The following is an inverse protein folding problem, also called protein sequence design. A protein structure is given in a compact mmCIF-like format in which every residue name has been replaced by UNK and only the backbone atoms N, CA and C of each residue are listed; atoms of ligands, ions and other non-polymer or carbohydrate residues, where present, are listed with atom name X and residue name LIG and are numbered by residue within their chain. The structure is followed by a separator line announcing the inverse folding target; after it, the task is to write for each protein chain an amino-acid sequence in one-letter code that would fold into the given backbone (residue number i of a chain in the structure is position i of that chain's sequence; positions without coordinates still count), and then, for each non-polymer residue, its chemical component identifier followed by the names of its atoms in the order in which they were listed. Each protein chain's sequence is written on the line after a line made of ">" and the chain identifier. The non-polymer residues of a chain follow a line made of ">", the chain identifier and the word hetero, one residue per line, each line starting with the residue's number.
data_IF_362097114831
#
_entry.id   IF_362097114831
#
_cell.length_a   1.000
_cell.length_b   1.000
_cell.length_c   1.000
_cell.angle_alpha   90.00
_cell.angle_beta   90.00
_cell.angle_gamma   90.00
#
_symmetry.space_group_name_H-M   'P 1'
#
loop_
_entity.id
_entity.type
_entity.pdbx_description
1 polymer ?
#
# COMPACT_ATOMS: atom_id res chain seq x y z
N UNK A 1 14.51 20.88 -0.35
CA UNK A 1 14.36 19.91 0.18
C UNK A 1 14.86 19.17 -0.04
N UNK A 2 15.23 17.70 0.19
CA UNK A 2 16.38 16.61 -0.37
C UNK A 2 15.30 15.97 -1.33
N UNK A 3 16.13 15.40 -2.41
CA UNK A 3 14.73 14.43 -3.77
C UNK A 3 14.32 13.76 -2.70
N UNK A 4 14.80 12.66 -1.84
CA UNK A 4 13.78 11.58 -1.62
C UNK A 4 13.29 12.14 -0.20
N UNK A 5 12.85 13.04 0.05
CA UNK A 5 11.57 14.11 1.17
C UNK A 5 10.56 14.30 -0.31
N UNK A 6 10.86 14.74 -1.21
CA UNK A 6 10.00 15.32 -2.64
C UNK A 6 9.51 13.46 -3.02
N UNK A 7 10.46 12.65 -3.25
CA UNK A 7 9.76 11.45 -3.81
C UNK A 7 9.33 10.71 -2.50
N UNK A 8 9.42 11.11 -1.21
CA UNK A 8 8.69 9.82 -0.22
C UNK A 8 6.89 10.82 -0.16
N UNK A 9 7.10 12.49 -0.36
CA UNK A 9 5.86 12.99 -0.69
C UNK A 9 4.88 12.82 -1.89
N UNK A 10 5.58 12.14 -2.55
CA UNK A 10 5.20 12.32 -4.15
C UNK A 10 4.00 10.38 -3.94
N UNK A 11 4.87 9.68 -3.40
CA UNK A 11 5.04 7.84 -3.47
C UNK A 11 3.79 7.49 -2.44
N UNK A 12 3.75 8.83 -0.75
CA UNK A 12 2.67 8.89 -0.01
C UNK A 12 0.84 9.35 -0.72
N UNK A 13 1.27 10.47 -1.35
CA UNK A 13 -0.02 10.99 -1.73
C UNK A 13 -0.25 9.85 -3.25
N UNK A 14 0.45 9.28 -3.91
CA UNK A 14 -0.08 8.70 -4.76
C UNK A 14 -0.83 7.34 -4.41
N UNK A 15 0.27 6.27 -2.81
CA UNK A 15 -0.52 5.20 -2.36
C UNK A 15 -1.91 6.15 -1.36
N UNK A 16 -2.25 7.06 -0.97
CA UNK A 16 -3.20 7.66 -0.44
C UNK A 16 -4.55 7.46 -1.80
N UNK A 17 -4.42 8.15 -2.74
CA UNK A 17 -5.31 8.08 -3.65
C UNK A 17 -5.38 6.94 -4.24
N UNK A 18 -4.55 5.94 -4.50
CA UNK A 18 -4.80 4.86 -5.25
C UNK A 18 -5.31 3.64 -3.77
N UNK A 19 -4.65 3.33 -2.66
CA UNK A 19 -5.30 2.80 -1.69
C UNK A 19 -6.73 3.02 -1.61
N UNK A 20 -6.88 4.87 -1.27
CA UNK A 20 -7.87 4.93 -0.93
C UNK A 20 -8.98 4.59 -1.92
N UNK A 21 -9.29 4.80 -2.76
CA UNK A 21 -10.13 4.42 -4.06
C UNK A 21 -10.58 3.10 -3.90
N UNK A 22 -9.41 1.71 -4.08
CA UNK A 22 -9.52 0.70 -3.74
C UNK A 22 -10.13 0.24 -2.23
N UNK A 23 -9.63 0.98 -1.83
CA UNK A 23 -10.61 0.39 -0.30
C UNK A 23 -11.66 0.90 0.01
N UNK A 24 -12.72 2.11 -0.71
CA UNK A 24 -13.50 2.44 -0.91
C UNK A 24 -14.29 0.94 -1.85
N UNK A 25 -13.86 0.61 -2.80
CA UNK A 25 -15.10 -0.24 -3.61
C UNK A 25 -14.30 -1.72 -2.90
N UNK A 26 -13.58 -1.86 -2.01
CA UNK A 26 -13.69 -3.16 -0.92
C UNK A 26 -14.36 -3.08 0.08
N UNK A 27 -14.76 -1.78 0.85
CA UNK A 27 -15.76 -1.71 1.96
C UNK A 27 -17.33 -1.67 1.17
N UNK A 28 -17.63 -1.47 -0.03
CA UNK A 28 -18.77 -1.44 -0.86
C UNK A 28 -19.03 -2.89 -1.34
N UNK A 29 -18.27 -3.51 -1.54
CA UNK A 29 -17.97 -5.55 -2.00
C UNK A 29 -18.28 -6.11 -0.51
N UNK A 30 -17.98 -5.68 0.67
CA UNK A 30 -18.22 -6.16 2.00
C UNK A 30 -19.63 -5.78 2.63
N UNK A 31 -20.12 -4.92 2.16
CA UNK A 31 -21.64 -4.34 2.49
C UNK A 31 -22.44 -5.50 1.35
N UNK A 32 -22.38 -5.03 0.24
CA UNK A 32 -23.17 -5.97 -1.03
C UNK A 32 -23.20 -7.51 -0.42
N UNK A 33 -22.16 -8.12 -0.70
CA UNK A 33 -21.17 -9.25 -0.35
C UNK A 33 -20.52 -9.82 0.59
N UNK A 34 -20.97 -10.27 1.79
CA UNK A 34 -20.20 -10.18 2.74
C UNK A 34 -19.18 -11.68 2.97
N UNK A 35 -18.21 -11.21 2.69
CA UNK A 35 -17.55 -12.86 2.18
C UNK A 35 -16.39 -12.55 3.24
N UNK A 36 -15.51 -14.16 3.82
CA UNK A 36 -14.33 -13.18 4.19
C UNK A 36 -13.15 -12.93 3.06
N UNK A 37 -12.69 -13.25 2.09
CA UNK A 37 -12.14 -12.71 0.68
C UNK A 37 -12.42 -11.43 0.78
N UNK A 38 -13.75 -10.62 0.66
CA UNK A 38 -14.09 -9.34 0.49
C UNK A 38 -12.98 -8.42 2.03
N UNK A 39 -13.04 -8.70 2.96
CA UNK A 39 -12.34 -8.56 4.15
C UNK A 39 -10.79 -9.10 4.04
N UNK A 40 -10.63 -9.91 3.48
CA UNK A 40 -8.60 -10.01 3.03
C UNK A 40 -8.37 -8.80 2.23
N UNK A 41 -9.36 -8.99 0.71
CA UNK A 41 -8.99 -8.17 0.28
C UNK A 41 -9.10 -6.46 0.53
N UNK A 42 -9.62 -6.37 1.45
CA UNK A 42 -10.16 -4.89 2.11
C UNK A 42 -8.85 -4.38 2.79
N UNK A 43 -8.23 -5.39 3.72
CA UNK A 43 -7.43 -5.20 4.48
C UNK A 43 -5.86 -4.97 3.22
N UNK A 44 -5.50 -6.04 2.47
CA UNK A 44 -4.54 -5.99 1.43
C UNK A 44 -4.26 -4.31 1.15
N UNK A 45 -5.49 -3.05 1.04
CA UNK A 45 -5.53 -1.92 0.70
C UNK A 45 -5.51 -1.11 1.39
N UNK A 46 -6.26 -1.63 2.38
CA UNK A 46 -6.04 -0.57 3.96
C UNK A 46 -5.05 -0.12 4.82
N UNK A 47 -4.10 -1.83 4.79
CA UNK A 47 -2.87 -1.44 5.22
C UNK A 47 -2.17 -0.43 4.74
N UNK A 48 -1.70 -0.75 3.24
CA UNK A 48 -0.74 0.45 2.37
C UNK A 48 -1.35 1.93 2.87
N UNK A 49 -3.12 1.99 2.46
CA UNK A 49 -4.00 3.30 3.38
C UNK A 49 -3.51 3.88 4.60
N UNK A 50 -3.64 3.33 5.66
CA UNK A 50 -3.31 3.79 7.04
C UNK A 50 -1.59 3.98 7.48
N UNK A 51 -0.72 3.16 6.60
CA UNK A 51 1.06 3.00 6.77
C UNK A 51 0.99 4.72 5.76
N UNK A 52 0.44 5.27 4.96
CA UNK A 52 0.54 6.41 3.89
C UNK A 52 0.10 7.60 4.81
N UNK A 53 -0.96 7.50 5.47
CA UNK A 53 -1.90 8.51 6.24
C UNK A 53 -0.94 8.86 7.58
N UNK A 54 -0.48 7.78 8.28
CA UNK A 54 0.54 7.90 9.29
C UNK A 54 2.08 8.55 9.07
N UNK A 55 2.24 8.04 7.59
CA UNK A 55 3.72 9.01 6.95
C UNK A 55 3.13 10.73 6.35
N UNK A 56 1.69 10.69 5.85
CA UNK A 56 1.86 12.30 6.00
C UNK A 56 2.02 13.16 7.43
N UNK A 57 1.37 12.66 8.54
CA UNK A 57 1.48 13.19 9.63
C UNK A 57 2.76 13.30 10.21
N UNK A 58 4.04 12.60 9.79
CA UNK A 58 5.33 12.71 10.62
C UNK A 58 5.76 13.79 8.73
N UNK A 59 5.34 13.49 7.79
CA UNK A 59 5.52 14.48 6.84
C UNK A 59 5.30 16.19 7.40
N UNK A 60 4.13 16.10 7.29
CA UNK A 60 3.97 17.74 8.12
C UNK A 60 4.58 18.20 9.47
N UNK A 61 5.24 17.13 10.57
CA UNK A 61 6.00 17.65 11.28
C UNK A 61 7.02 17.88 11.13
N UNK A 62 7.72 17.38 10.47
CA UNK A 62 8.75 17.54 9.44
C UNK A 62 8.94 18.78 8.93
N UNK A 63 7.94 19.51 8.03
CA UNK A 63 7.79 20.28 7.42
C UNK A 63 7.39 21.57 8.39
N UNK A 64 6.82 21.47 9.19
CA UNK A 64 6.41 22.61 10.16
C UNK A 64 6.82 21.96 11.47
N UNK A 65 7.69 22.19 11.82
CA UNK A 65 8.80 21.86 13.36
C UNK A 65 7.72 21.90 14.65
N UNK A 66 6.19 22.15 14.38
CA UNK A 66 5.56 22.20 15.63
C UNK A 66 3.89 21.42 15.08
N UNK A 67 3.78 20.66 14.37
CA UNK A 67 2.12 20.45 14.03
C UNK A 67 2.33 18.89 15.11
N UNK A 68 1.26 18.81 16.24
CA UNK A 68 1.52 18.04 17.06
C UNK A 68 1.09 16.55 16.10
N UNK A 69 2.29 15.97 16.63
CA UNK A 69 2.19 14.40 16.32
C UNK A 69 1.42 13.23 17.50
N UNK A 70 0.43 12.66 17.05
CA UNK A 70 -0.24 11.82 18.28
C UNK A 70 0.98 11.18 18.97
N UNK A 71 1.09 10.84 19.75
CA UNK A 71 2.05 10.01 20.26
C UNK A 71 2.64 8.31 19.76
N UNK A 72 1.28 7.65 20.13
CA UNK A 72 1.03 6.49 18.84
C UNK A 72 0.99 6.42 17.56
N UNK A 73 1.44 7.60 16.72
CA UNK A 73 1.71 7.31 15.59
C UNK A 73 3.26 6.93 15.27
N UNK A 74 4.51 7.29 15.82
CA UNK A 74 5.50 6.65 15.71
C UNK A 74 5.35 5.23 15.64
N UNK A 75 5.11 4.70 16.68
CA UNK A 75 4.37 3.30 17.17
C UNK A 75 3.54 2.44 15.71
N UNK A 76 2.50 3.41 15.64
CA UNK A 76 1.47 2.64 14.77
C UNK A 76 2.26 2.59 12.96
N UNK A 77 3.07 3.64 12.52
CA UNK A 77 3.97 3.77 11.80
C UNK A 77 4.82 2.80 11.29
N UNK A 78 5.60 2.15 12.26
CA UNK A 78 6.57 1.20 12.46
C UNK A 78 5.36 -0.39 12.07
N UNK A 79 4.99 -0.22 12.79
CA UNK A 79 3.90 -1.40 12.76
C UNK A 79 3.30 -1.68 11.12
N UNK A 80 2.49 -0.96 10.89
CA UNK A 80 1.89 -0.41 9.50
C UNK A 80 3.03 -0.74 8.69
N UNK A 81 4.03 0.25 8.61
CA UNK A 81 5.02 -0.28 7.20
C UNK A 81 5.76 -1.59 7.43
N UNK A 82 5.22 -2.39 8.54
CA UNK A 82 6.18 -4.04 8.36
C UNK A 82 4.71 -4.32 7.75
N UNK A 83 3.61 -4.24 7.76
CA UNK A 83 2.50 -4.86 7.35
C UNK A 83 2.67 -4.63 5.64
N UNK A 84 2.62 -3.26 5.35
CA UNK A 84 2.56 -2.84 4.12
C UNK A 84 3.77 -3.53 3.49
N UNK A 85 4.94 -3.46 4.28
CA UNK A 85 6.22 -4.22 3.61
C UNK A 85 5.60 -6.04 3.23
N UNK A 86 5.20 -6.70 3.66
CA UNK A 86 5.02 -7.64 3.70
C UNK A 86 3.74 -7.91 2.37
N UNK A 87 2.51 -7.40 2.55
CA UNK A 87 1.54 -6.68 0.89
C UNK A 87 2.30 -6.32 0.36
N UNK A 88 3.31 -5.91 0.22
CA UNK A 88 4.21 -4.83 -0.65
C UNK A 88 4.86 -6.52 -1.61
N UNK A 89 5.27 -7.25 -0.82
CA UNK A 89 6.20 -8.47 -1.46
C UNK A 89 5.29 -9.02 -1.85
N UNK A 90 4.37 -9.63 -1.04
CA UNK A 90 3.59 -10.46 -1.53
C UNK A 90 2.77 -10.01 -2.93
N UNK A 91 2.13 -8.91 -3.07
CA UNK A 91 1.80 -8.53 -4.24
C UNK A 91 2.72 -8.58 -5.62
N UNK A 92 3.93 -7.93 -5.41
CA UNK A 92 5.23 -7.91 -6.23
C UNK A 92 5.45 -9.93 -7.01
N UNK A 93 5.16 -10.78 -5.71
CA UNK A 93 5.66 -12.33 -6.16
C UNK A 93 4.51 -12.61 -6.79
N UNK A 94 2.85 -12.40 -6.31
CA UNK A 94 1.95 -13.51 -6.61
C UNK A 94 1.58 -12.49 -8.15
N UNK A 95 1.70 -11.30 -8.62
CA UNK A 95 2.09 -10.69 -10.04
C UNK A 95 2.75 -10.94 -10.80
N UNK A 96 4.03 -11.29 -10.37
CA UNK A 96 5.13 -11.90 -11.18
C UNK A 96 4.80 -13.22 -11.35
N UNK A 97 4.52 -13.79 -10.33
CA UNK A 97 3.67 -15.31 -11.18
C UNK A 97 2.75 -15.48 -11.97
N UNK A 98 2.06 -14.27 -11.84
CA UNK A 98 0.71 -14.74 -12.89
C UNK A 98 1.47 -13.70 -14.14
N UNK A 99 1.89 -12.84 -14.39
CA UNK A 99 3.07 -12.16 -15.54
C UNK A 99 3.28 -13.35 -16.17
N UNK A 100 4.29 -14.45 -15.41
CA UNK A 100 5.17 -15.39 -16.29
C UNK A 100 4.19 -16.54 -16.26
N UNK A 101 3.33 -16.93 -16.58
CA UNK A 101 2.06 -18.03 -15.79
C UNK A 101 1.14 -17.75 -16.03
N UNK A 102 0.12 -16.97 -16.93
CA UNK A 102 -1.29 -16.41 -16.97
C UNK A 102 -1.97 -17.24 -17.60
N UNK A 103 -1.62 -18.60 -18.32
CA UNK A 103 -2.42 -19.57 -18.57
C UNK A 103 -2.77 -20.68 -17.65
N UNK A 104 -1.68 -20.72 -16.54
CA UNK A 104 -2.34 -21.78 -15.74
C UNK A 104 -3.63 -20.98 -15.18
N UNK A 105 -3.52 -19.59 -14.62
CA UNK A 105 -4.34 -18.50 -13.84
C UNK A 105 -5.92 -18.82 -14.46
N UNK A 106 -6.01 -18.64 -16.31
CA UNK A 106 -7.28 -18.41 -16.53
C UNK A 106 -7.58 -20.41 -17.07
N UNK A 107 -6.79 -20.77 -16.99
CA UNK A 107 -7.35 -22.17 -17.28
C UNK A 107 -8.06 -23.10 -15.70
N UNK A 108 -7.81 -22.46 -14.88
CA UNK A 108 -8.86 -22.38 -13.41
C UNK A 108 -10.02 -21.67 -13.39
N UNK A 109 -9.52 -20.29 -13.84
CA UNK A 109 -10.76 -18.86 -14.27
C UNK A 109 -11.70 -19.30 -14.91
N UNK A 110 -11.36 -20.31 -15.85
CA UNK A 110 -12.29 -20.51 -17.39
C UNK A 110 -12.61 -22.03 -16.92
N UNK A 111 -12.24 -22.94 -16.07
CA UNK A 111 -13.16 -24.10 -15.70
C UNK A 111 -14.28 -24.23 -14.31
N UNK A 112 -14.13 -22.78 -13.70
CA UNK A 112 -15.02 -22.13 -12.96
C UNK A 112 -16.48 -22.25 -13.19
N UNK A 113 -17.40 -23.13 -12.99
CA UNK A 113 -18.68 -23.16 -13.36
C UNK A 113 -19.21 -21.99 -13.09
N UNK A 114 -19.36 -21.23 -12.04
CA UNK A 114 -19.73 -19.62 -11.77
C UNK A 114 -19.35 -18.62 -13.04
N UNK A 115 -17.95 -19.04 -13.46
CA UNK A 115 -17.80 -18.08 -14.78
C UNK A 115 -18.26 -18.10 -15.70
N UNK A 116 -18.42 -19.29 -16.05
CA UNK A 116 -18.84 -19.87 -17.32
C UNK A 116 -19.79 -19.82 -17.61
N UNK A 117 -21.02 -19.62 -16.57
CA UNK A 117 -22.30 -18.86 -16.32
C UNK A 117 -22.55 -17.64 -16.61
N UNK A 118 -21.55 -16.80 -16.08
CA UNK A 118 -21.68 -15.56 -15.97
C UNK A 118 -21.36 -14.70 -17.78
N UNK A 119 -20.45 -15.50 -18.05
CA UNK A 119 -19.71 -15.14 -19.13
C UNK A 119 -19.38 -16.13 -20.43
N UNK A 120 -20.50 -16.05 -21.11
CA UNK A 120 -20.14 -17.32 -21.99
C UNK A 120 -19.25 -16.92 -23.38
N UNK A 121 -18.60 -15.98 -23.50
CA UNK A 121 -18.17 -15.59 -24.58
C UNK A 121 -16.50 -15.58 -23.80
N UNK A 122 -16.10 -15.67 -22.69
CA UNK A 122 -14.78 -15.61 -22.23
C UNK A 122 -13.98 -16.90 -23.12
N UNK A 123 -14.51 -17.68 -23.72
CA UNK A 123 -13.71 -18.46 -24.05
C UNK A 123 -12.95 -18.36 -25.81
N UNK A 124 -13.58 -17.84 -26.34
CA UNK A 124 -13.37 -17.31 -27.77
C UNK A 124 -12.53 -16.01 -27.78
N UNK A 125 -12.78 -14.74 -26.60
CA UNK A 125 -10.95 -14.19 -26.62
C UNK A 125 -9.83 -14.63 -25.17
N UNK A 126 -9.67 -15.42 -25.33
CA UNK A 126 -9.06 -15.80 -24.38
C UNK A 126 -7.63 -15.32 -24.05
N UNK A 127 -6.90 -15.21 -25.75
CA UNK A 127 -5.85 -14.27 -26.00
C UNK A 127 -6.18 -12.73 -25.68
N UNK A 128 -7.26 -12.31 -25.15
CA UNK A 128 -7.58 -10.93 -25.15
C UNK A 128 -7.39 -11.07 -23.50
N UNK A 129 -7.83 -11.28 -22.80
CA UNK A 129 -8.20 -11.99 -21.42
C UNK A 129 -6.46 -11.57 -20.96
N UNK A 130 -5.68 -13.14 -21.37
CA UNK A 130 -4.16 -13.04 -20.98
C UNK A 130 -3.57 -11.94 -21.50
N UNK A 131 -3.72 -11.18 -22.49
CA UNK A 131 -2.55 -9.74 -22.77
C UNK A 131 -3.17 -8.76 -21.28
N UNK A 132 -4.71 -8.93 -21.11
CA UNK A 132 -5.23 -7.75 -19.73
C UNK A 132 -4.95 -8.37 -18.70
N UNK A 133 -4.46 -9.69 -18.27
CA UNK A 133 -3.89 -9.89 -16.85
C UNK A 133 -2.48 -9.39 -16.87
N UNK A 134 -1.79 -9.79 -18.11
CA UNK A 134 -0.25 -9.43 -18.23
C UNK A 134 -0.47 -8.04 -17.76
N UNK A 135 -0.90 -6.80 -18.67
CA UNK A 135 -0.78 -5.88 -18.49
C UNK A 135 -0.91 -5.18 -16.93
N UNK A 136 -2.20 -5.76 -16.14
CA UNK A 136 -2.45 -5.69 -14.88
C UNK A 136 -1.61 -5.96 -13.76
N UNK A 137 -1.02 -6.98 -14.12
CA UNK A 137 -0.04 -8.00 -13.78
C UNK A 137 1.00 -7.11 -13.69
N UNK A 138 1.06 -6.39 -14.80
CA UNK A 138 2.15 -5.16 -14.87
C UNK A 138 2.65 -4.34 -13.74
N UNK A 139 1.25 -3.53 -13.71
CA UNK A 139 0.90 -2.36 -12.87
C UNK A 139 0.90 -2.54 -11.17
N UNK A 140 0.25 -4.01 -11.38
CA UNK A 140 0.24 -4.34 -9.92
C UNK A 140 1.50 -4.80 -9.18
N UNK A 141 2.55 -4.82 -9.82
CA UNK A 141 3.94 -5.12 -9.35
C UNK A 141 4.41 -3.78 -9.38
N UNK A 142 4.42 -3.00 -10.04
CA UNK A 142 5.02 -1.31 -10.21
C UNK A 142 4.54 -1.20 -8.80
N UNK A 143 3.21 -0.73 -8.74
CA UNK A 143 2.50 -0.85 -7.18
C UNK A 143 2.91 -1.04 -5.84
N UNK A 144 3.32 -2.39 -5.86
CA UNK A 144 3.70 -3.20 -5.01
C UNK A 144 5.35 -2.26 -4.81
N UNK A 145 6.22 -2.31 -5.66
CA UNK A 145 7.32 -1.35 -5.54
C UNK A 145 7.03 -0.36 -5.26
N UNK A 146 5.88 0.53 -5.07
CA UNK A 146 5.93 2.22 -4.67
C UNK A 146 5.55 1.91 -3.36
N UNK A 147 4.79 0.99 -2.86
CA UNK A 147 4.56 0.56 -1.52
C UNK A 147 5.89 -0.17 -0.71
N UNK A 148 6.75 -0.71 -1.32
CA UNK A 148 7.54 -1.14 -0.86
C UNK A 148 8.77 0.10 -0.47
N UNK A 149 8.75 0.75 -1.92
CA UNK A 149 10.11 2.05 -1.88
C UNK A 149 9.14 3.48 -0.53
N UNK A 150 7.90 3.67 -0.76
CA UNK A 150 7.18 4.50 0.89
C UNK A 150 7.40 3.52 1.95
N UNK A 151 7.36 2.86 2.28
CA UNK A 151 7.52 2.36 3.25
C UNK A 151 9.36 2.44 3.97
N UNK A 152 10.10 1.85 3.08
CA UNK A 152 11.53 2.10 3.37
C UNK A 152 11.66 3.88 3.27
N UNK A 153 11.05 4.67 3.16
CA UNK A 153 11.91 6.35 3.05
C UNK A 153 10.77 6.51 4.50
N UNK A 154 9.51 6.25 4.64
CA UNK A 154 8.38 6.15 6.05
C UNK A 154 9.42 5.87 7.07
N UNK A 155 10.55 4.24 6.93
CA UNK A 155 11.31 4.17 8.53
C UNK A 155 12.17 4.94 8.30
N UNK A 156 12.62 5.84 7.16
CA UNK A 156 14.12 6.36 7.12
C UNK A 156 13.67 7.72 8.04
N UNK A 157 12.84 8.30 7.30
CA UNK A 157 11.75 9.50 7.66
C UNK A 157 11.73 9.79 9.46
N UNK A 158 10.99 8.54 9.79
CA UNK A 158 10.57 8.18 10.72
C UNK A 158 12.15 8.50 11.87
N UNK A 159 12.90 7.83 11.38
CA UNK A 159 14.33 8.32 12.30
C UNK A 159 14.79 9.32 12.10
N UNK A 160 14.86 10.20 11.41
CA UNK A 160 15.05 11.68 11.43
C UNK A 160 14.07 12.32 12.10
N UNK A 161 12.92 12.31 12.23
CA UNK A 161 11.58 12.95 13.32
C UNK A 161 12.24 12.46 14.85
N UNK A 162 12.58 11.03 15.30
CA UNK A 162 12.45 10.72 16.56
C UNK A 162 13.90 11.21 17.11
N UNK A 163 15.12 11.55 16.04
CA UNK A 163 16.25 12.26 16.30
C UNK A 163 15.89 13.94 16.97
N UNK A 164 15.57 14.38 15.88
CA UNK A 164 15.38 15.64 16.11
C UNK A 164 14.17 16.28 17.44
N UNK A 165 13.45 15.44 17.90
CA UNK A 165 12.76 15.56 19.08
C UNK A 165 13.69 14.80 20.28
N UNK A 166 14.52 14.18 20.21
CA UNK A 166 15.77 13.78 21.51
C UNK A 166 17.07 14.92 21.36
N UNK A 167 17.16 15.45 20.29
CA UNK A 167 17.57 17.06 20.34
C UNK A 167 16.99 18.00 21.07
N UNK A 168 15.95 18.48 20.77
CA UNK A 168 14.74 18.92 20.99
C UNK A 168 14.36 19.14 23.15
N UNK A 169 14.72 17.90 22.93
CA UNK A 169 14.01 17.32 24.78
C UNK A 169 15.54 17.60 25.21
N UNK A 170 17.05 17.24 24.93
CA UNK A 170 17.77 17.57 25.85
C UNK A 170 18.57 18.93 26.02
N UNK A 171 18.02 19.72 25.19
CA UNK A 171 18.31 21.02 24.77
C UNK A 171 17.46 21.85 25.91
N UNK A 172 15.83 21.76 26.15
CA UNK A 172 14.87 22.04 27.59
C UNK A 172 15.64 21.74 28.70
N UNK A 173 15.97 20.34 29.07
CA UNK A 173 16.89 19.94 30.62
C UNK A 173 18.34 20.84 30.50
N UNK A 174 18.86 21.34 29.50
CA UNK A 174 20.06 21.86 30.05
C UNK A 174 20.33 23.85 30.68
N UNK A 175 18.91 24.12 30.26
CA UNK A 175 18.60 25.32 30.55
C UNK A 175 18.12 25.82 31.77
N UNK A 176 17.41 24.46 32.58
CA UNK A 176 17.17 24.63 34.27
C UNK A 176 18.47 24.31 35.39
N UNK A 177 19.81 24.19 35.12
CA UNK A 177 20.79 24.52 36.14
C UNK A 177 21.79 25.88 36.31
#
# INVERSE_FOLDING_TARGET
>A
MPFSFTLYRFLTGFILIVSGLFSMIAVLGIIISPSIQALLSAMMVGAPLIQAILSQAIQRSLIHGGYPVKQSTPGGLRVMSIIAIVIGALMVWSFTTLLFNPEAIIDVILNDPAVRKQNPDVLKDRDIYIKTLRVLAGIMIVYGAIILTNCSLALRYLKVWQHRRHDDENITFDIEE
#
